data_IF_579658947759
#
_entry.id   IF_579658947759
#
_cell.length_a   1.000
_cell.length_b   1.000
_cell.length_c   1.000
_cell.angle_alpha   90.00
_cell.angle_beta   90.00
_cell.angle_gamma   90.00
#
_symmetry.space_group_name_H-M   'P 1'
#
loop_
_entity.id
_entity.type
_entity.pdbx_description
1 polymer ?
#
# COMPACT_ATOMS: atom_id res chain seq x y z
N UNK A 1 21.09 -4.98 13.22
CA UNK A 1 19.89 -4.28 13.00
C UNK A 1 20.09 -3.71 11.53
N UNK A 2 20.66 -3.32 11.42
CA UNK A 2 20.55 -2.40 9.45
C UNK A 2 20.10 -3.98 8.43
N UNK A 3 21.43 -4.51 9.29
CA UNK A 3 21.72 -6.01 8.02
C UNK A 3 19.87 -7.14 8.14
N UNK A 4 19.26 -7.40 8.89
CA UNK A 4 18.05 -8.04 9.29
C UNK A 4 17.13 -7.47 8.45
N UNK A 5 16.98 -6.18 8.44
CA UNK A 5 16.02 -5.20 7.56
C UNK A 5 15.91 -4.99 5.82
N UNK A 6 17.58 -5.63 5.47
CA UNK A 6 17.31 -5.83 4.16
C UNK A 6 17.08 -7.12 3.66
N UNK A 7 17.69 -8.31 4.25
CA UNK A 7 17.20 -9.41 3.98
C UNK A 7 16.05 -9.32 4.32
N UNK A 8 14.95 -8.81 5.18
CA UNK A 8 13.52 -9.16 5.15
C UNK A 8 12.83 -7.79 4.13
N UNK A 9 13.22 -6.83 3.61
CA UNK A 9 13.26 -6.01 2.36
C UNK A 9 13.08 -7.39 1.49
N UNK A 10 14.12 -8.32 1.07
CA UNK A 10 14.53 -8.99 0.15
C UNK A 10 13.68 -10.33 0.11
N UNK A 11 13.58 -10.96 1.00
CA UNK A 11 12.30 -12.11 1.21
C UNK A 11 10.95 -11.92 1.29
N UNK A 12 10.68 -12.22 0.04
CA UNK A 12 8.94 -12.71 -0.29
C UNK A 12 8.80 -13.71 -0.61
N UNK A 13 8.68 -14.64 0.33
CA UNK A 13 8.72 -16.53 0.40
C UNK A 13 7.20 -16.63 -0.90
N UNK A 14 6.16 -15.15 -0.23
CA UNK A 14 4.98 -15.47 -0.44
C UNK A 14 4.23 -14.68 -1.50
N UNK A 15 5.54 -14.26 -1.63
CA UNK A 15 5.17 -12.92 -3.44
C UNK A 15 3.74 -12.03 -2.63
N UNK A 16 3.52 -11.40 -2.11
CA UNK A 16 2.88 -10.71 -1.57
C UNK A 16 3.16 -9.00 -2.69
N UNK A 17 2.52 -8.40 -3.24
CA UNK A 17 2.42 -7.25 -3.97
C UNK A 17 2.69 -6.01 -2.83
N UNK A 18 2.08 -6.13 -1.89
CA UNK A 18 2.30 -5.13 -0.61
C UNK A 18 2.58 -6.07 0.75
N UNK A 19 4.11 -5.44 1.14
CA UNK A 19 4.36 -6.34 2.66
C UNK A 19 3.69 -5.01 4.01
N UNK A 20 3.41 -5.76 4.61
CA UNK A 20 3.24 -4.96 5.97
C UNK A 20 4.16 -4.49 6.62
N UNK A 21 4.24 -3.23 7.08
CA UNK A 21 5.55 -2.66 7.79
C UNK A 21 5.83 -3.14 9.20
N UNK A 22 7.00 -3.85 9.62
CA UNK A 22 7.03 -4.17 10.70
C UNK A 22 7.20 -3.38 12.28
N UNK A 23 6.78 -2.21 11.81
CA UNK A 23 6.81 -0.99 12.61
C UNK A 23 5.76 -0.34 12.15
N UNK A 24 4.06 -0.14 13.42
CA UNK A 24 3.38 0.54 13.22
C UNK A 24 2.11 -0.18 12.47
N UNK A 25 1.61 0.72 11.63
CA UNK A 25 0.19 0.27 10.38
C UNK A 25 0.59 0.76 9.05
N UNK A 26 0.45 0.17 8.04
CA UNK A 26 0.57 0.54 6.61
C UNK A 26 1.13 -0.55 5.48
N UNK A 27 1.18 -0.34 4.54
CA UNK A 27 2.08 -1.07 3.45
C UNK A 27 2.88 -0.72 2.98
N UNK A 28 3.76 -1.24 2.35
CA UNK A 28 5.45 -0.74 1.16
C UNK A 28 4.76 -1.74 0.09
N UNK A 29 4.87 -1.10 -1.03
CA UNK A 29 4.67 -1.76 -2.57
C UNK A 29 6.02 -2.51 -2.36
N UNK A 30 6.41 -3.53 -2.47
CA UNK A 30 7.43 -4.50 -2.57
C UNK A 30 7.76 -4.96 -3.82
N UNK A 31 6.56 -5.38 -4.85
CA UNK A 31 6.53 -5.77 -6.41
C UNK A 31 6.56 -4.49 -7.11
N UNK A 32 6.95 -4.72 -8.06
CA UNK A 32 6.47 -3.95 -9.43
C UNK A 32 5.22 -3.38 -9.73
N UNK A 33 3.97 -5.02 -9.57
CA UNK A 33 2.98 -4.61 -9.49
C UNK A 33 2.11 -3.52 -8.67
N UNK A 34 2.31 -3.73 -7.33
CA UNK A 34 2.27 -2.74 -6.21
C UNK A 34 2.89 -1.20 -6.69
N UNK A 35 3.66 -0.71 -7.33
CA UNK A 35 4.45 -0.20 -7.77
C UNK A 35 3.45 0.54 -9.10
N UNK A 36 2.89 0.01 -9.81
CA UNK A 36 2.41 0.08 -10.83
C UNK A 36 0.94 0.09 -10.34
N UNK A 37 0.45 0.01 -9.32
CA UNK A 37 -1.12 0.26 -8.78
C UNK A 37 -0.78 1.58 -7.82
N UNK A 38 0.24 2.24 -7.29
CA UNK A 38 0.57 3.32 -6.88
C UNK A 38 1.02 4.14 -7.59
N UNK A 39 1.20 4.02 -9.41
CA UNK A 39 1.73 5.15 -10.14
C UNK A 39 0.37 5.39 -11.35
N UNK A 40 -0.83 4.21 -11.08
CA UNK A 40 -1.77 4.70 -11.76
C UNK A 40 -2.54 5.64 -10.78
N UNK A 41 -2.23 5.22 -9.71
CA UNK A 41 -3.16 6.10 -8.40
C UNK A 41 -2.62 7.61 -8.23
N UNK A 42 -1.52 8.02 -8.45
CA UNK A 42 -0.50 9.11 -8.64
C UNK A 42 -1.02 9.69 -10.28
N UNK A 43 -1.17 8.98 -11.23
CA UNK A 43 -1.28 9.46 -12.20
C UNK A 43 -3.14 9.86 -12.00
N UNK A 44 -3.68 9.04 -11.97
CA UNK A 44 -5.41 9.47 -11.73
C UNK A 44 -5.48 10.67 -11.04
N UNK A 45 -5.12 10.96 -9.47
CA UNK A 45 -4.36 12.20 -8.79
C UNK A 45 -4.45 13.50 -9.86
N UNK A 46 -3.50 13.11 -10.46
CA UNK A 46 -2.98 14.23 -11.29
C UNK A 46 -4.19 14.89 -12.53
N UNK A 47 -4.51 13.92 -13.26
CA UNK A 47 -5.91 13.59 -14.26
C UNK A 47 -7.02 14.44 -13.37
N UNK A 48 -6.83 14.21 -12.39
CA UNK A 48 -8.02 14.77 -11.34
C UNK A 48 -8.23 16.25 -10.96
N UNK A 49 -6.63 16.68 -10.33
CA UNK A 49 -6.24 18.05 -9.93
C UNK A 49 -6.36 18.74 -11.34
N UNK A 50 -5.56 18.24 -12.83
CA UNK A 50 -5.69 19.20 -13.98
C UNK A 50 -6.82 19.76 -14.25
N UNK A 51 -7.91 18.71 -14.22
CA UNK A 51 -9.15 18.71 -14.72
C UNK A 51 -9.62 19.91 -13.53
N UNK A 52 -9.82 19.81 -12.49
CA UNK A 52 -10.30 20.57 -11.26
C UNK A 52 -9.50 21.94 -11.75
N UNK A 53 -8.36 22.35 -12.07
CA UNK A 53 -7.45 23.85 -12.58
C UNK A 53 -8.20 24.46 -13.76
N UNK A 54 -8.47 23.20 -14.89
CA UNK A 54 -8.59 23.84 -16.02
C UNK A 54 -10.15 24.31 -16.28
N UNK A 55 -11.21 24.40 -15.21
CA UNK A 55 -12.67 24.52 -14.83
C UNK A 55 -12.42 26.10 -14.97
N UNK A 56 -11.56 26.79 -14.41
CA UNK A 56 -11.65 27.88 -14.00
C UNK A 56 -12.29 28.21 -12.17
N UNK A 57 -13.39 29.19 -11.86
CA UNK A 57 -13.81 29.49 -10.63
C UNK A 57 -14.09 27.98 -10.09
N UNK A 58 -13.77 27.38 -9.15
CA UNK A 58 -14.43 26.17 -8.90
C UNK A 58 -15.65 26.11 -8.23
N UNK A 59 -16.71 25.96 -8.64
CA UNK A 59 -17.81 25.84 -8.05
C UNK A 59 -17.93 24.44 -7.20
N UNK A 60 -19.09 24.81 -5.81
CA UNK A 60 -19.35 24.07 -4.73
C UNK A 60 -19.66 22.39 -5.28
N UNK A 61 -19.92 22.02 -6.61
CA UNK A 61 -20.73 20.84 -6.87
C UNK A 61 -19.29 20.38 -7.29
N UNK A 62 -18.42 21.28 -8.18
CA UNK A 62 -17.59 20.63 -8.89
C UNK A 62 -16.33 20.07 -7.44
N UNK A 63 -16.38 20.41 -6.10
CA UNK A 63 -15.16 20.36 -5.38
C UNK A 63 -15.94 19.68 -4.56
N UNK A 64 -17.38 19.13 -4.55
CA UNK A 64 -18.19 17.90 -4.30
C UNK A 64 -18.05 16.51 -5.32
N UNK A 65 -17.55 16.96 -6.11
CA UNK A 65 -17.39 15.81 -7.16
C UNK A 65 -16.12 15.20 -7.59
N UNK A 66 -15.02 16.03 -7.28
CA UNK A 66 -13.87 15.98 -7.08
C UNK A 66 -13.63 15.01 -5.71
N UNK A 67 -14.25 15.72 -4.58
CA UNK A 67 -13.81 15.03 -3.30
C UNK A 67 -14.53 13.15 -3.36
N UNK A 68 -15.59 13.31 -3.94
CA UNK A 68 -16.13 11.90 -4.02
C UNK A 68 -15.48 11.01 -5.22
N UNK A 69 -15.00 11.38 -6.19
CA UNK A 69 -14.40 10.64 -7.11
C UNK A 69 -12.65 10.04 -6.66
N UNK A 70 -12.02 11.37 -6.29
CA UNK A 70 -10.89 11.27 -5.20
C UNK A 70 -10.84 9.66 -4.68
N UNK A 71 -12.47 10.09 -3.48
CA UNK A 71 -12.69 9.49 -2.24
C UNK A 71 -12.68 8.13 -2.79
N UNK A 72 -13.93 7.90 -4.05
CA UNK A 72 -14.11 6.22 -4.92
C UNK A 72 -12.67 5.93 -4.97
N UNK A 73 -11.47 6.25 -5.79
CA UNK A 73 -10.29 6.07 -6.25
C UNK A 73 -9.40 5.47 -4.97
N UNK A 74 -9.30 6.57 -3.81
CA UNK A 74 -8.84 5.56 -2.45
C UNK A 74 -9.09 4.38 -1.92
N UNK A 75 -11.01 4.36 -2.04
CA UNK A 75 -11.81 2.98 -1.93
C UNK A 75 -10.91 2.18 -2.73
N UNK A 76 -11.22 1.82 -4.00
CA UNK A 76 -10.61 0.68 -5.00
C UNK A 76 -9.25 0.40 -4.58
N UNK A 77 -8.40 1.37 -4.01
CA UNK A 77 -7.32 1.47 -4.08
C UNK A 77 -7.09 0.82 -2.50
N UNK A 78 -7.57 0.47 -1.35
CA UNK A 78 -7.33 0.00 -0.60
C UNK A 78 -8.35 -1.37 -0.18
N UNK A 79 -9.33 -1.42 -1.48
CA UNK A 79 -10.18 -2.82 -1.89
C UNK A 79 -8.40 -3.87 -2.28
N UNK A 80 -8.00 -3.36 -3.08
CA UNK A 80 -6.59 -3.92 -3.87
C UNK A 80 -5.53 -3.96 -2.99
N UNK A 81 -5.36 -3.35 -2.31
CA UNK A 81 -3.83 -3.67 -0.99
C UNK A 81 -4.70 -4.71 -0.34
N UNK A 82 -5.52 -4.54 -0.10
CA UNK A 82 -6.34 -5.40 0.91
C UNK A 82 -6.28 -6.68 0.45
N UNK A 83 -6.75 -7.10 -0.55
CA UNK A 83 -6.82 -8.27 -1.86
C UNK A 83 -5.47 -9.05 -1.99
N UNK A 84 -4.42 -7.99 -2.54
CA UNK A 84 -3.44 -8.35 -2.60
C UNK A 84 -2.01 -8.40 -1.22
N UNK A 85 -2.41 -7.40 -0.82
CA UNK A 85 -1.57 -6.96 0.61
C UNK A 85 -1.19 -8.49 1.64
N UNK A 86 -0.50 -8.02 2.32
CA UNK A 86 -1.06 -9.06 3.65
C UNK A 86 -1.84 -8.07 4.62
N UNK A 87 -2.21 -9.13 5.32
CA UNK A 87 -3.29 -8.98 6.51
C UNK A 87 -2.79 -7.38 7.12
N UNK A 88 -2.95 -6.52 6.91
CA UNK A 88 -2.76 -5.33 7.93
C UNK A 88 -2.91 -5.81 10.11
N UNK A 89 -1.58 -6.10 10.47
CA UNK A 89 -1.88 -6.05 11.27
C UNK A 89 -0.55 -5.34 11.97
N UNK A 90 -1.26 -5.21 13.57
CA UNK A 90 -0.47 -3.90 13.95
C UNK A 90 0.78 -4.51 14.74
N UNK A 91 1.85 -4.03 14.34
CA UNK A 91 3.07 -4.53 14.61
C UNK A 91 4.18 -3.82 15.50
N UNK A 92 5.02 -4.13 16.33
CA UNK A 92 6.18 -3.18 17.15
C UNK A 92 7.16 -4.07 17.22
N UNK A 93 7.73 -4.76 15.98
CA UNK A 93 8.83 -5.53 16.12
C UNK A 93 8.95 -6.65 14.87
N UNK A 94 10.27 -6.69 14.62
CA UNK A 94 10.78 -7.91 13.76
C UNK A 94 10.26 -9.46 14.50
N UNK A 95 10.31 -9.31 15.67
CA UNK A 95 11.10 -10.30 16.62
C UNK A 95 9.67 -10.88 16.84
N UNK A 96 8.61 -10.83 16.47
CA UNK A 96 7.26 -11.53 16.01
C UNK A 96 7.24 -12.67 14.79
N UNK A 97 8.19 -12.31 13.69
CA UNK A 97 7.95 -13.30 12.73
C UNK A 97 9.64 -14.82 13.32
N UNK A 98 10.65 -13.72 13.68
CA UNK A 98 11.55 -14.78 13.92
C UNK A 98 11.15 -16.09 14.74
N UNK A 99 10.38 -15.75 15.60
CA UNK A 99 9.77 -17.04 16.13
C UNK A 99 8.70 -17.95 15.35
N UNK A 100 7.73 -17.27 14.53
CA UNK A 100 7.08 -18.13 13.36
C UNK A 100 7.88 -19.02 12.27
N UNK A 101 9.21 -18.32 12.00
CA UNK A 101 9.93 -18.47 10.83
C UNK A 101 10.56 -20.04 11.96
N UNK A 102 11.32 -19.69 12.96
CA UNK A 102 11.74 -20.70 13.83
C UNK A 102 10.82 -22.35 13.59
N UNK A 103 9.36 -21.66 13.74
CA UNK A 103 8.61 -22.40 14.23
C UNK A 103 7.78 -23.21 12.83
N UNK A 104 8.52 -22.67 11.54
CA UNK A 104 7.83 -23.54 10.01
C UNK A 104 9.00 -24.45 9.99
N UNK A 105 10.32 -23.77 10.73
CA UNK A 105 11.64 -24.90 10.26
C UNK A 105 11.66 -26.10 11.01
N UNK A 106 10.89 -25.71 12.57
CA UNK A 106 11.32 -27.43 13.12
C UNK A 106 10.14 -28.18 12.84
N UNK A 107 9.16 -28.18 11.75
CA UNK A 107 8.26 -28.64 11.80
C UNK A 107 8.26 -29.49 10.45
N UNK A 108 9.28 -29.69 9.96
CA UNK A 108 10.36 -30.60 8.92
C UNK A 108 11.39 -31.43 9.28
#
# INVERSE_FOLDING_TARGET
MQQTYKEYATDNPHGYWFKARPFGWGWVPVKREGWMVVGLMMIALLINGLWLNGLGEPTLKQAIQFVLQTTGIVIVLLVICFKTGERLRWQWGLSTRESDATKTTERH
#
